data_IF_742814264044
#
_entry.id   IF_742814264044
#
_cell.length_a   1.000
_cell.length_b   1.000
_cell.length_c   1.000
_cell.angle_alpha   90.00
_cell.angle_beta   90.00
_cell.angle_gamma   90.00
#
_symmetry.space_group_name_H-M   'P 1'
#
loop_
_entity.id
_entity.type
_entity.pdbx_description
1 polymer ?
#
# COMPACT_ATOMS: atom_id res chain seq x y z
N UNK A 1 54.96 -6.06 24.74
CA UNK A 1 53.94 -6.68 24.45
C UNK A 1 51.86 -6.31 24.85
N UNK A 2 52.30 -5.85 26.19
CA UNK A 2 51.23 -5.51 26.78
C UNK A 2 50.16 -4.51 26.22
N UNK A 3 50.88 -3.25 25.64
CA UNK A 3 50.39 -2.28 24.68
C UNK A 3 49.98 -2.38 23.44
N UNK A 4 50.04 -3.60 22.88
CA UNK A 4 49.29 -3.94 21.40
C UNK A 4 48.12 -4.73 21.90
N UNK A 5 48.23 -5.38 22.72
CA UNK A 5 47.04 -5.89 23.03
C UNK A 5 45.91 -5.09 23.72
N UNK A 6 45.91 -3.95 24.44
CA UNK A 6 45.49 -2.94 24.79
C UNK A 6 44.50 -2.38 23.65
N UNK A 7 45.89 -1.98 22.37
CA UNK A 7 45.61 -1.15 21.66
C UNK A 7 44.74 -1.60 20.52
N UNK A 8 44.59 -3.31 20.40
CA UNK A 8 43.88 -4.09 19.52
C UNK A 8 42.35 -4.21 20.21
N UNK A 9 42.23 -4.28 21.55
CA UNK A 9 40.91 -4.08 22.37
C UNK A 9 40.13 -3.31 21.87
N UNK A 10 40.82 -1.88 22.21
CA UNK A 10 40.29 -0.64 21.83
C UNK A 10 39.74 -0.48 20.50
N UNK A 11 40.43 -0.87 19.63
CA UNK A 11 39.97 -0.86 17.91
C UNK A 11 38.80 -2.10 17.76
N UNK A 12 38.84 -2.74 18.78
CA UNK A 12 37.91 -3.64 18.09
C UNK A 12 36.40 -3.55 18.96
N UNK A 13 36.49 -2.78 19.84
CA UNK A 13 34.97 -1.91 20.78
C UNK A 13 34.56 -0.69 20.19
N UNK A 14 35.14 -0.09 19.07
CA UNK A 14 35.42 0.96 18.29
C UNK A 14 34.70 0.94 17.24
N UNK A 15 35.23 -0.01 16.19
CA UNK A 15 34.34 -0.65 15.23
C UNK A 15 33.13 -1.43 15.46
N UNK A 16 33.09 -2.49 16.13
CA UNK A 16 31.62 -2.96 16.33
C UNK A 16 30.21 -1.77 16.93
N UNK A 17 31.17 -0.62 17.22
CA UNK A 17 30.07 0.70 17.60
C UNK A 17 29.30 0.85 16.66
N UNK A 18 30.58 1.12 15.11
CA UNK A 18 29.73 2.27 14.34
C UNK A 18 29.41 1.65 13.12
N UNK A 19 29.78 -0.42 13.01
CA UNK A 19 29.03 -1.12 12.55
C UNK A 19 27.00 -0.98 12.72
N UNK A 20 27.00 -1.18 13.69
CA UNK A 20 25.07 -0.99 14.47
C UNK A 20 24.70 0.22 13.67
N UNK A 21 25.41 1.00 14.06
CA UNK A 21 25.03 2.54 13.73
C UNK A 21 24.67 2.96 11.96
N UNK A 22 25.52 2.01 11.44
CA UNK A 22 25.46 2.49 9.98
C UNK A 22 24.18 1.43 9.44
N UNK A 23 24.13 -0.40 10.28
CA UNK A 23 22.96 -0.99 9.72
C UNK A 23 21.88 -0.32 10.45
N UNK A 24 21.78 0.45 11.49
CA UNK A 24 20.38 1.68 12.05
C UNK A 24 19.95 2.36 10.74
N UNK A 25 21.04 3.49 10.11
CA UNK A 25 20.78 3.91 9.39
C UNK A 25 20.55 3.45 7.96
N UNK A 26 20.55 2.28 7.17
CA UNK A 26 20.39 1.92 6.56
C UNK A 26 18.87 1.49 6.22
N UNK A 27 18.24 1.49 7.30
CA UNK A 27 16.63 0.85 7.52
C UNK A 27 16.45 2.32 6.90
N UNK A 28 15.46 2.54 5.63
CA UNK A 28 14.49 3.37 5.07
C UNK A 28 13.22 3.79 6.08
N UNK A 29 12.80 4.19 7.21
CA UNK A 29 12.04 4.25 8.06
C UNK A 29 11.07 5.27 7.42
N UNK A 30 10.82 5.15 6.06
CA UNK A 30 10.02 6.01 5.87
C UNK A 30 8.02 5.28 5.89
N UNK A 31 7.45 5.98 6.15
CA UNK A 31 5.64 5.59 5.90
C UNK A 31 5.53 4.89 4.45
N UNK A 32 6.09 3.82 3.80
CA UNK A 32 5.88 3.33 2.76
C UNK A 32 4.74 2.91 2.82
N UNK A 33 3.68 3.62 2.21
CA UNK A 33 2.35 3.12 1.20
C UNK A 33 2.31 1.71 1.41
N UNK A 34 1.39 1.34 2.18
CA UNK A 34 1.05 -0.03 2.08
C UNK A 34 0.86 -0.83 1.14
N UNK A 35 0.36 -0.13 0.27
CA UNK A 35 0.30 -0.30 -1.27
C UNK A 35 0.18 0.89 -2.73
N UNK A 36 1.70 0.64 -2.79
CA UNK A 36 2.52 2.11 -3.84
C UNK A 36 1.77 2.53 -5.36
N UNK A 37 1.62 0.55 -5.87
CA UNK A 37 1.18 1.05 -7.04
C UNK A 37 -0.24 0.68 -7.44
N UNK A 38 -1.20 1.64 -7.91
CA UNK A 38 -2.41 1.96 -8.32
C UNK A 38 -2.65 0.64 -9.65
N UNK A 39 -3.57 -0.59 -9.74
CA UNK A 39 -3.60 -0.95 -10.94
C UNK A 39 -4.39 -0.37 -12.17
N UNK A 40 -3.66 -0.22 -12.96
CA UNK A 40 -3.88 0.65 -14.02
C UNK A 40 -4.22 -0.02 -15.42
N UNK A 41 -4.39 -1.23 -15.54
CA UNK A 41 -5.52 -1.92 -16.38
C UNK A 41 -6.38 -2.44 -15.85
N UNK A 42 -7.42 -2.06 -17.38
CA UNK A 42 -9.37 -2.17 -17.07
C UNK A 42 -9.11 -3.39 -17.97
N UNK A 43 -10.00 -4.64 -16.89
CA UNK A 43 -10.41 -6.04 -17.49
C UNK A 43 -11.47 -5.79 -18.55
N UNK A 44 -12.10 -3.88 -18.45
CA UNK A 44 -13.42 -4.54 -18.62
C UNK A 44 -13.71 -2.77 -19.81
N UNK A 45 -13.87 -2.77 -21.43
CA UNK A 45 -14.02 -1.34 -21.75
C UNK A 45 -15.09 -0.81 -20.72
N UNK A 46 -14.68 0.52 -20.85
CA UNK A 46 -15.59 1.41 -19.70
C UNK A 46 -15.93 2.64 -20.80
N UNK A 47 -16.89 3.66 -19.97
CA UNK A 47 -16.78 4.82 -21.08
C UNK A 47 -15.97 6.04 -21.34
N UNK A 48 -15.28 6.58 -22.00
CA UNK A 48 -13.99 7.06 -22.30
C UNK A 48 -14.07 8.56 -21.37
N UNK A 49 -15.30 8.98 -20.38
CA UNK A 49 -15.53 9.86 -19.45
C UNK A 49 -14.58 9.30 -18.10
N UNK A 50 -15.04 8.31 -18.16
CA UNK A 50 -14.65 6.98 -16.20
C UNK A 50 -13.31 6.48 -17.06
N UNK A 51 -13.09 6.09 -18.10
CA UNK A 51 -11.77 6.47 -18.23
C UNK A 51 -10.81 7.17 -18.29
N UNK A 52 -11.00 8.19 -18.31
CA UNK A 52 -10.34 9.84 -17.93
C UNK A 52 -10.09 10.01 -16.63
N UNK A 53 -11.55 9.71 -15.64
CA UNK A 53 -11.63 9.65 -14.70
C UNK A 53 -10.64 8.36 -13.81
N UNK A 54 -10.66 7.25 -14.08
CA UNK A 54 -10.08 6.25 -13.57
C UNK A 54 -8.15 6.68 -14.10
N UNK A 55 -7.71 7.42 -14.98
CA UNK A 55 -6.52 7.78 -15.44
C UNK A 55 -6.20 9.01 -14.39
N UNK A 56 -6.69 9.70 -14.14
CA UNK A 56 -6.70 10.98 -13.32
C UNK A 56 -6.60 10.33 -11.65
N UNK A 57 -7.32 9.35 -11.31
CA UNK A 57 -7.36 8.47 -9.89
C UNK A 57 -6.15 8.04 -10.34
N UNK A 58 -5.89 7.25 -10.66
CA UNK A 58 -4.23 6.29 -11.08
C UNK A 58 -3.23 7.56 -10.54
N UNK A 59 -3.45 8.36 -11.76
CA UNK A 59 -2.32 9.36 -11.18
C UNK A 59 -2.20 10.36 -10.03
N UNK A 60 -3.17 10.62 -9.36
CA UNK A 60 -3.34 11.38 -7.90
C UNK A 60 -2.91 10.24 -7.00
N UNK A 61 -3.05 8.77 -7.05
CA UNK A 61 -2.70 8.01 -6.21
C UNK A 61 -1.18 8.05 -6.17
N UNK A 62 -0.79 7.40 -7.77
CA UNK A 62 0.94 7.56 -7.47
C UNK A 62 1.59 8.75 -7.17
N UNK A 63 1.17 9.97 -7.27
CA UNK A 63 1.45 11.17 -6.31
C UNK A 63 1.47 11.10 -4.70
N UNK A 64 0.48 9.80 -4.13
CA UNK A 64 -0.05 9.91 -2.66
C UNK A 64 -0.90 10.83 -2.18
N UNK A 65 -1.63 11.67 -3.47
CA UNK A 65 -3.10 11.96 -3.06
C UNK A 65 -4.03 11.41 -2.87
N UNK A 66 -4.06 10.71 -2.27
CA UNK A 66 -5.09 9.19 -1.77
C UNK A 66 -6.32 9.86 -1.93
N UNK A 67 -6.87 10.89 -0.81
CA UNK A 67 -8.15 11.71 -0.95
C UNK A 67 -8.86 11.85 -2.52
N UNK A 68 -8.03 12.74 -3.30
CA UNK A 68 -8.26 13.35 -4.36
C UNK A 68 -8.23 11.83 -5.48
N UNK A 69 -7.80 10.94 -5.37
CA UNK A 69 -7.54 9.35 -6.34
C UNK A 69 -8.93 9.42 -5.91
N UNK A 70 -9.49 9.09 -4.49
CA UNK A 70 -10.77 8.51 -3.76
C UNK A 70 -11.97 9.02 -4.72
N UNK A 71 -12.00 10.64 -4.45
CA UNK A 71 -12.90 11.30 -5.35
C UNK A 71 -13.04 10.83 -6.99
N UNK A 72 -11.97 10.48 -7.81
CA UNK A 72 -11.84 10.20 -8.60
C UNK A 72 -12.56 8.89 -9.45
N UNK A 73 -11.86 7.90 -8.39
CA UNK A 73 -12.48 6.30 -8.67
C UNK A 73 -13.83 6.13 -7.45
N UNK A 74 -14.49 7.19 -7.22
CA UNK A 74 -16.07 7.73 -6.70
C UNK A 74 -16.76 7.37 -8.25
N UNK A 75 -16.21 8.39 -8.64
CA UNK A 75 -16.85 9.12 -9.73
C UNK A 75 -16.93 8.12 -11.00
N UNK A 76 -15.99 7.17 -10.76
CA UNK A 76 -15.87 6.34 -11.86
C UNK A 76 -16.73 4.79 -11.28
N UNK A 77 -16.77 5.01 -10.27
CA UNK A 77 -17.68 3.84 -9.61
C UNK A 77 -18.98 3.84 -9.83
N UNK A 78 -19.43 5.64 -9.83
CA UNK A 78 -20.83 5.58 -10.00
C UNK A 78 -21.13 5.45 -11.58
N UNK A 79 -20.75 6.01 -11.97
CA UNK A 79 -20.78 5.79 -13.74
C UNK A 79 -20.71 4.54 -14.63
N UNK A 80 -19.66 3.23 -13.70
CA UNK A 80 -19.62 2.27 -14.29
C UNK A 80 -19.23 0.89 -12.40
N UNK A 81 -20.13 0.59 -12.03
CA UNK A 81 -20.64 0.00 -11.02
C UNK A 81 -20.05 -1.20 -11.40
N UNK A 82 -19.59 -1.53 -12.15
CA UNK A 82 -19.47 -3.28 -12.87
C UNK A 82 -17.78 -3.21 -12.45
N UNK A 83 -17.04 -1.52 -13.09
CA UNK A 83 -15.84 -1.82 -12.73
C UNK A 83 -14.44 -2.10 -11.39
N UNK A 84 -14.50 -3.67 -11.62
CA UNK A 84 -13.80 -3.96 -10.15
C UNK A 84 -12.57 -3.73 -10.05
N UNK A 85 -11.68 -2.44 -11.09
CA UNK A 85 -10.38 -1.91 -10.71
C UNK A 85 -10.57 -0.33 -9.88
N UNK A 86 -11.27 -0.37 -10.33
CA UNK A 86 -12.19 1.28 -9.66
C UNK A 86 -12.18 1.07 -8.06
N UNK A 87 -12.70 -0.05 -8.17
CA UNK A 87 -13.23 -0.40 -6.20
C UNK A 87 -11.60 -0.59 -5.37
N UNK A 88 -11.24 -1.24 -6.39
CA UNK A 88 -9.85 -2.31 -6.17
C UNK A 88 -8.83 -0.99 -5.79
N UNK A 89 -9.02 0.31 -6.83
CA UNK A 89 -8.00 0.85 -6.65
C UNK A 89 -8.19 2.13 -5.61
N UNK A 90 -9.52 2.14 -5.10
CA UNK A 90 -10.23 3.75 -4.11
C UNK A 90 -9.90 2.20 -3.14
N UNK A 91 -10.12 1.25 -2.68
CA UNK A 91 -10.05 0.38 -1.26
C UNK A 91 -8.24 0.24 -1.30
N UNK A 92 -7.31 0.50 -2.18
CA UNK A 92 -5.94 0.74 -1.61
C UNK A 92 -5.50 1.88 -1.26
N UNK A 93 -6.59 3.06 -1.54
CA UNK A 93 -6.38 4.40 -1.66
C UNK A 93 -6.46 4.56 0.27
N UNK A 94 -7.78 4.06 0.25
CA UNK A 94 -8.76 3.95 1.88
C UNK A 94 -7.43 3.87 2.66
N UNK A 95 -6.60 2.61 2.24
CA UNK A 95 -5.50 1.68 2.82
C UNK A 95 -4.35 2.66 2.94
N UNK A 96 -3.99 3.16 2.04
CA UNK A 96 -2.67 3.94 2.53
C UNK A 96 -3.14 5.43 3.05
N UNK A 97 -4.01 5.75 3.24
CA UNK A 97 -4.56 6.46 4.08
C UNK A 97 -5.10 6.35 5.81
N UNK A 98 -4.65 4.85 5.45
CA UNK A 98 -5.15 4.35 7.27
C UNK A 98 -6.35 4.15 8.02
N UNK A 99 -7.13 4.25 6.71
CA UNK A 99 -8.42 3.93 6.91
C UNK A 99 -9.17 2.86 6.39
N UNK A 100 -8.70 1.79 7.49
CA UNK A 100 -8.58 -0.08 7.21
C UNK A 100 -10.13 -0.78 6.84
N UNK A 101 -10.81 -0.09 7.54
CA UNK A 101 -12.63 -0.16 7.94
C UNK A 101 -13.13 0.22 6.30
N UNK A 102 -13.03 1.20 6.28
CA UNK A 102 -13.22 1.27 4.41
C UNK A 102 -12.51 0.94 3.26
N UNK A 103 -11.48 0.47 4.00
CA UNK A 103 -10.36 -0.32 2.78
C UNK A 103 -10.82 -1.67 2.78
N UNK A 104 -11.17 -2.07 3.45
CA UNK A 104 -11.78 -3.65 3.74
C UNK A 104 -12.87 -3.87 3.00
N UNK A 105 -13.92 -2.90 3.34
CA UNK A 105 -15.38 -2.41 2.79
C UNK A 105 -15.41 -2.64 1.29
N UNK A 106 -14.41 -1.54 0.64
CA UNK A 106 -14.40 -1.31 -0.73
C UNK A 106 -14.05 -2.70 -1.47
N UNK A 107 -12.95 -3.25 -1.09
CA UNK A 107 -11.99 -4.17 -1.27
C UNK A 107 -13.38 -5.50 -1.18
N UNK A 108 -13.63 -5.74 -0.66
CA UNK A 108 -14.51 -6.88 -0.47
C UNK A 108 -15.67 -6.91 -1.87
N UNK A 109 -16.26 -5.41 -1.58
CA UNK A 109 -16.81 -5.78 -3.35
C UNK A 109 -16.21 -5.45 -4.22
N UNK A 110 -14.61 -5.37 -4.50
CA UNK A 110 -13.77 -5.29 -5.80
C UNK A 110 -13.73 -6.91 -6.13
N UNK A 111 -13.78 -7.53 -4.72
CA UNK A 111 -13.48 -9.19 -4.88
C UNK A 111 -14.87 -9.43 -5.71
N UNK A 112 -16.12 -9.22 -5.25
CA UNK A 112 -17.10 -10.01 -5.81
C UNK A 112 -16.96 -9.92 -7.45
N UNK A 113 -16.68 -8.39 -7.42
CA UNK A 113 -16.68 -8.11 -9.10
C UNK A 113 -15.63 -8.82 -9.97
N UNK A 114 -14.40 -9.51 -9.15
CA UNK A 114 -13.74 -9.49 -9.73
C UNK A 114 -13.96 -11.51 -9.98
N UNK A 115 -14.79 -11.99 -8.63
CA UNK A 115 -15.24 -13.26 -9.08
C UNK A 115 -16.13 -13.67 -10.23
N UNK A 116 -16.87 -12.69 -10.26
CA UNK A 116 -17.99 -12.58 -11.31
C UNK A 116 -17.59 -12.68 -12.95
N UNK A 117 -16.49 -11.65 -13.12
CA UNK A 117 -15.98 -11.51 -13.80
C UNK A 117 -14.90 -12.53 -14.64
N UNK A 118 -14.41 -13.91 -13.68
CA UNK A 118 -13.51 -14.95 -13.69
C UNK A 118 -12.26 -14.39 -13.53
N UNK A 119 -11.84 -13.47 -13.03
CA UNK A 119 -10.68 -12.95 -12.87
C UNK A 119 -9.56 -13.57 -11.84
N UNK A 120 -9.30 -14.84 -11.95
CA UNK A 120 -8.76 -15.32 -10.54
C UNK A 120 -7.51 -14.81 -10.03
N UNK A 121 -6.69 -13.84 -10.81
CA UNK A 121 -5.34 -13.69 -10.39
C UNK A 121 -5.31 -12.28 -9.41
N UNK A 122 -6.82 -11.25 -9.89
CA UNK A 122 -6.90 -9.88 -9.44
C UNK A 122 -7.17 -10.83 -8.08
N UNK A 123 -8.56 -11.63 -7.83
CA UNK A 123 -8.93 -12.44 -6.98
C UNK A 123 -7.97 -12.70 -5.67
N UNK A 124 -6.56 -13.05 -5.93
CA UNK A 124 -6.26 -13.87 -4.90
C UNK A 124 -5.27 -12.46 -4.81
N UNK A 125 -5.09 -11.67 -5.65
CA UNK A 125 -4.28 -10.49 -5.44
C UNK A 125 -4.88 -9.80 -3.61
N UNK A 126 -6.17 -9.59 -4.31
CA UNK A 126 -7.22 -8.70 -3.33
C UNK A 126 -7.38 -9.62 -2.14
N UNK A 127 -6.96 -11.02 -1.99
CA UNK A 127 -7.04 -11.82 -0.43
C UNK A 127 -6.02 -11.52 0.35
N UNK A 128 -4.85 -11.52 -0.39
CA UNK A 128 -3.38 -10.93 -0.01
C UNK A 128 -3.21 -9.52 0.84
N UNK A 129 -4.23 -8.81 -0.23
CA UNK A 129 -3.89 -7.07 0.36
C UNK A 129 -4.53 -7.48 1.18
N UNK A 130 -5.92 -7.96 1.36
CA UNK A 130 -6.96 -8.20 2.67
C UNK A 130 -6.33 -8.37 3.93
N UNK A 131 -6.16 -9.29 3.93
CA UNK A 131 -4.58 -9.99 5.39
C UNK A 131 -3.68 -9.28 5.60
N UNK A 132 -3.04 -8.39 4.48
CA UNK A 132 -2.16 -7.50 5.05
C UNK A 132 -2.70 -6.10 5.57
N UNK A 133 -4.16 -5.69 5.16
CA UNK A 133 -4.62 -4.54 6.14
C UNK A 133 -4.79 -5.21 7.41
N UNK A 134 -5.75 -6.36 7.33
CA UNK A 134 -5.76 -7.46 8.41
C UNK A 134 -4.62 -7.23 9.59
N UNK A 135 -3.10 -7.77 9.32
CA UNK A 135 -1.98 -7.80 10.02
C UNK A 135 -1.95 -6.28 10.55
N UNK A 136 -1.97 -5.14 9.52
CA UNK A 136 -1.66 -3.88 10.01
C UNK A 136 -2.76 -3.68 11.06
N UNK A 137 -3.92 -4.12 11.05
CA UNK A 137 -4.99 -3.64 12.38
C UNK A 137 -4.18 -4.62 13.44
N UNK A 138 -3.48 -5.56 12.93
CA UNK A 138 -3.33 -6.49 14.62
C UNK A 138 -2.01 -6.54 14.95
N UNK A 139 -1.20 -5.16 14.88
CA UNK A 139 -0.01 -5.14 15.50
C UNK A 139 0.12 -2.98 15.84
N UNK A 140 -0.97 -2.23 15.48
CA UNK A 140 -0.48 -0.85 15.74
C UNK A 140 -1.28 -0.92 17.13
N UNK A 141 -0.50 -0.73 18.26
CA UNK A 141 -1.04 -0.30 19.62
C UNK A 141 -1.38 1.52 19.04
N UNK A 142 -2.86 1.45 19.13
CA UNK A 142 -3.51 2.63 19.30
C UNK A 142 -2.59 3.61 20.05
N UNK A 143 -1.71 4.20 20.41
CA UNK A 143 -1.13 5.48 20.68
C UNK A 143 -1.53 6.44 20.16
N UNK A 144 -3.22 6.62 20.63
CA UNK A 144 -4.16 8.08 20.75
C UNK A 144 -4.30 7.42 22.26
N UNK A 145 -3.93 8.13 23.29
CA UNK A 145 -4.10 8.76 24.39
C UNK A 145 -3.19 9.71 24.72
#
# INVERSE_FOLDING_TARGET
MELVIWLSVVLAVLGFGMGVMVWAYRRPLGNSALFPTPVMELSMPIGDDARAQFESGCAAFAQGRYPAAIDQFTAVMTAEPNCAEAFHNGGLAYANMGTDGQAVQVLLKASELYDRQSTKPRLDLIKQQLEQIASRRGLKPSTAA
#
